data_IF_422019207472
#
_entry.id   IF_422019207472
#
_cell.length_a   1.000
_cell.length_b   1.000
_cell.length_c   1.000
_cell.angle_alpha   90.00
_cell.angle_beta   90.00
_cell.angle_gamma   90.00
#
_symmetry.space_group_name_H-M   'P 1'
#
loop_
_entity.id
_entity.type
_entity.pdbx_description
1 polymer ?
#
# COMPACT_ATOMS: atom_id res chain seq x y z
N UNK A 1 -16.58 -32.81 38.90
CA UNK A 1 -16.67 -31.70 38.32
C UNK A 1 -15.28 -30.50 38.47
N UNK A 2 -14.85 -30.19 39.98
CA UNK A 2 -13.76 -29.58 40.15
C UNK A 2 -12.44 -29.65 39.35
N UNK A 3 -11.71 -30.39 39.12
CA UNK A 3 -10.81 -31.28 38.51
C UNK A 3 -11.09 -30.51 37.20
N UNK A 4 -12.40 -30.95 36.43
CA UNK A 4 -12.48 -30.50 35.22
C UNK A 4 -12.94 -29.55 34.70
N UNK A 5 -12.95 -28.26 35.79
CA UNK A 5 -12.81 -26.53 35.44
C UNK A 5 -11.75 -26.33 35.74
N UNK A 6 -10.53 -26.90 36.48
CA UNK A 6 -9.83 -25.98 36.42
C UNK A 6 -8.57 -26.56 35.61
N UNK A 7 -8.68 -27.54 34.63
CA UNK A 7 -7.96 -28.11 33.37
C UNK A 7 -8.52 -27.07 32.22
N UNK A 8 -9.34 -26.95 32.31
CA UNK A 8 -10.29 -25.79 31.15
C UNK A 8 -10.14 -24.47 31.61
N UNK A 9 -10.04 -24.06 32.53
CA UNK A 9 -9.56 -22.46 32.61
C UNK A 9 -7.88 -22.61 32.66
N UNK A 10 -7.00 -23.71 33.03
CA UNK A 10 -5.62 -23.40 32.54
C UNK A 10 -5.56 -23.51 31.17
N UNK A 11 -6.18 -24.70 30.48
CA UNK A 11 -6.23 -24.63 28.84
C UNK A 11 -6.64 -23.18 28.19
N UNK A 12 -7.38 -22.31 28.56
CA UNK A 12 -7.92 -20.94 28.60
C UNK A 12 -6.55 -20.11 28.20
N UNK A 13 -6.18 -20.02 29.59
CA UNK A 13 -5.27 -19.41 30.10
C UNK A 13 -3.94 -19.19 28.84
N UNK A 14 -3.04 -20.70 28.71
CA UNK A 14 -2.64 -21.00 27.94
C UNK A 14 -2.74 -21.00 26.42
N UNK A 15 -3.93 -20.70 26.09
CA UNK A 15 -4.43 -19.98 24.65
C UNK A 15 -4.85 -18.99 24.22
N UNK A 16 -5.38 -18.45 25.37
CA UNK A 16 -5.28 -16.60 25.25
C UNK A 16 -4.25 -16.51 24.78
N UNK A 17 -2.91 -16.14 24.72
CA UNK A 17 -1.53 -15.66 24.31
C UNK A 17 -1.43 -16.22 22.51
N UNK A 18 -1.93 -17.03 22.49
CA UNK A 18 -1.72 -17.49 20.90
C UNK A 18 -2.65 -16.93 20.08
N UNK A 19 -4.14 -16.64 20.66
CA UNK A 19 -4.97 -15.74 20.10
C UNK A 19 -5.12 -14.30 19.73
N UNK A 20 -3.87 -13.79 20.77
CA UNK A 20 -3.54 -12.78 20.97
C UNK A 20 -2.57 -12.36 20.19
N UNK A 21 -1.85 -13.24 19.32
CA UNK A 21 -0.68 -13.06 18.10
C UNK A 21 -1.19 -13.13 16.88
N UNK A 22 -2.44 -12.64 16.63
CA UNK A 22 -3.17 -12.42 15.41
C UNK A 22 -2.49 -11.61 14.55
N UNK A 23 -1.61 -12.18 13.71
CA UNK A 23 -1.19 -11.04 12.62
C UNK A 23 -0.93 -9.67 12.88
N UNK A 24 0.17 -8.85 12.81
CA UNK A 24 0.47 -7.96 12.95
C UNK A 24 0.98 -8.77 11.31
N UNK A 25 0.50 -8.05 10.05
CA UNK A 25 0.57 -8.28 8.85
C UNK A 25 2.38 -8.19 8.90
N UNK A 26 3.11 -9.00 8.81
CA UNK A 26 4.15 -9.30 8.67
C UNK A 26 4.47 -8.34 6.86
N UNK A 27 4.84 -7.06 7.03
CA UNK A 27 4.58 -6.22 5.51
C UNK A 27 6.43 -5.81 5.48
N UNK A 28 7.05 -6.78 5.36
CA UNK A 28 8.08 -6.41 4.66
C UNK A 28 8.34 -6.62 2.91
N UNK A 29 8.30 -5.41 2.91
CA UNK A 29 8.55 -4.67 1.69
C UNK A 29 10.21 -4.38 1.55
N UNK A 30 11.14 -5.03 0.94
CA UNK A 30 12.30 -5.26 1.07
C UNK A 30 12.77 -4.92 -0.73
N UNK A 31 12.98 -4.05 -0.72
CA UNK A 31 12.96 -3.94 -2.09
C UNK A 31 14.74 -4.56 -2.51
N UNK A 32 15.05 -4.88 -3.17
CA UNK A 32 16.45 -5.48 -3.28
C UNK A 32 17.22 -4.73 -4.04
N UNK A 33 18.53 -4.04 -3.91
CA UNK A 33 18.75 -2.92 -4.47
C UNK A 33 19.86 -3.25 -5.11
N UNK A 34 19.43 -3.15 -6.92
CA UNK A 34 19.84 -3.42 -7.73
C UNK A 34 20.59 -2.04 -8.38
N UNK A 35 21.71 -2.18 -9.02
CA UNK A 35 22.62 -1.09 -9.86
C UNK A 35 21.40 -0.67 -11.07
N UNK A 36 21.59 0.59 -11.28
CA UNK A 36 20.83 1.08 -12.45
C UNK A 36 21.07 0.70 -13.61
N UNK A 37 22.50 0.19 -14.04
CA UNK A 37 22.28 0.44 -15.19
C UNK A 37 22.29 -0.94 -15.31
N UNK A 38 22.02 -2.11 -14.46
CA UNK A 38 21.21 -3.48 -14.64
C UNK A 38 19.68 -2.98 -14.44
N UNK A 39 18.81 -2.43 -13.95
CA UNK A 39 17.68 -2.22 -13.65
C UNK A 39 17.46 -1.10 -15.06
N UNK A 40 18.21 -0.84 -15.61
CA UNK A 40 17.67 -0.40 -16.80
C UNK A 40 18.02 -1.26 -18.19
N UNK A 41 18.23 -2.49 -18.08
CA UNK A 41 18.47 -3.54 -18.79
C UNK A 41 17.07 -4.78 -18.60
N UNK A 42 15.91 -4.49 -17.48
CA UNK A 42 14.81 -5.50 -16.91
C UNK A 42 13.79 -4.49 -17.60
N UNK A 43 13.88 -3.13 -17.44
CA UNK A 43 12.03 -2.32 -18.01
C UNK A 43 12.51 -2.03 -19.20
N UNK A 44 11.11 -2.02 -19.93
CA UNK A 44 10.40 -1.37 -20.66
C UNK A 44 10.41 0.34 -20.93
N UNK A 45 10.56 0.50 -19.85
CA UNK A 45 10.71 2.66 -20.01
C UNK A 45 11.77 2.51 -18.81
N UNK A 46 12.39 3.82 -18.94
CA UNK A 46 13.52 4.56 -18.31
C UNK A 46 13.38 6.33 -17.68
N UNK A 47 12.84 7.30 -17.48
CA UNK A 47 12.17 8.52 -17.00
C UNK A 47 12.46 8.55 -15.95
N UNK A 48 12.61 10.31 -15.84
CA UNK A 48 12.59 11.26 -14.71
C UNK A 48 11.36 12.21 -15.40
N UNK A 49 11.18 12.99 -14.22
CA UNK A 49 9.59 13.47 -14.64
C UNK A 49 9.05 14.49 -12.84
N UNK A 50 8.35 15.33 -13.09
CA UNK A 50 7.28 15.68 -11.68
C UNK A 50 5.90 15.17 -11.93
N UNK A 51 5.49 14.71 -10.75
CA UNK A 51 3.78 14.47 -10.80
C UNK A 51 3.08 15.72 -10.65
N UNK A 52 2.27 15.67 -12.16
CA UNK A 52 1.85 16.71 -11.58
C UNK A 52 0.40 16.44 -11.44
N UNK A 53 0.05 15.50 -11.19
CA UNK A 53 -1.49 15.22 -10.83
C UNK A 53 -1.41 13.80 -10.06
N UNK A 54 -2.01 13.46 -8.92
CA UNK A 54 -1.98 11.78 -8.21
C UNK A 54 -3.68 11.78 -8.05
N UNK A 55 -4.25 10.95 -9.00
CA UNK A 55 -5.67 10.31 -9.06
C UNK A 55 -5.79 9.21 -8.25
N UNK A 56 -7.06 8.85 -7.81
CA UNK A 56 -7.87 7.68 -7.06
C UNK A 56 -7.09 7.43 -6.13
N UNK A 57 -6.61 7.54 -4.95
CA UNK A 57 -6.20 7.75 -3.41
C UNK A 57 -4.53 6.88 -3.88
N UNK A 58 -3.86 7.72 -5.44
CA UNK A 58 -2.52 7.47 -6.08
C UNK A 58 -2.13 5.76 -6.17
N UNK A 59 -3.49 5.91 -6.86
CA UNK A 59 -3.47 4.16 -7.64
C UNK A 59 -3.03 4.50 -9.21
N UNK A 60 -3.34 6.02 -10.14
CA UNK A 60 -2.94 6.38 -11.20
C UNK A 60 -2.07 8.30 -11.19
N UNK A 61 -1.23 8.09 -11.46
CA UNK A 61 -0.69 9.65 -11.50
C UNK A 61 -0.36 10.12 -12.45
N UNK A 62 -0.56 11.44 -13.07
CA UNK A 62 0.02 11.83 -14.16
C UNK A 62 2.03 12.75 -13.99
N UNK A 63 2.52 12.43 -15.10
CA UNK A 63 3.92 13.13 -15.09
C UNK A 63 4.36 13.99 -15.91
N UNK A 64 4.56 15.12 -15.83
CA UNK A 64 5.57 15.85 -17.27
C UNK A 64 6.76 14.81 -17.00
N UNK A 65 7.33 14.65 -18.34
CA UNK A 65 8.58 14.00 -18.35
C UNK A 65 9.45 14.78 -18.98
N UNK A 66 10.74 14.72 -18.15
CA UNK A 66 11.53 15.75 -18.35
C UNK A 66 13.39 15.05 -19.13
N UNK A 67 13.19 14.18 -18.85
CA UNK A 67 14.29 12.87 -19.50
C UNK A 67 14.10 11.34 -19.45
N UNK A 68 14.32 10.74 -20.60
CA UNK A 68 14.40 9.51 -20.74
C UNK A 68 15.75 8.81 -21.09
N UNK A 69 15.81 7.43 -20.51
CA UNK A 69 17.39 6.79 -20.89
C UNK A 69 17.23 5.85 -21.60
N UNK A 70 15.40 4.89 -21.49
CA UNK A 70 14.96 3.77 -21.86
C UNK A 70 13.60 3.36 -22.76
N UNK A 71 13.26 2.92 -23.32
CA UNK A 71 11.71 3.40 -23.94
C UNK A 71 11.07 4.55 -24.60
N UNK A 72 10.11 4.65 -25.16
CA UNK A 72 9.54 6.56 -25.36
C UNK A 72 8.60 6.17 -23.57
N UNK A 73 8.14 7.07 -23.57
CA UNK A 73 7.44 6.72 -22.07
C UNK A 73 6.02 7.55 -22.99
N UNK A 74 5.88 6.10 -23.25
CA UNK A 74 4.32 5.96 -24.23
C UNK A 74 3.16 6.97 -23.67
N UNK A 75 2.87 7.07 -22.29
CA UNK A 75 1.87 7.96 -21.51
C UNK A 75 2.11 8.94 -20.67
N UNK A 76 1.82 9.90 -20.36
CA UNK A 76 1.92 11.17 -19.33
C UNK A 76 1.12 10.04 -17.93
N UNK A 77 0.28 9.00 -18.36
CA UNK A 77 -0.42 8.55 -17.08
C UNK A 77 0.37 7.22 -17.11
N UNK A 78 0.47 6.96 -15.65
CA UNK A 78 1.11 5.74 -15.07
C UNK A 78 0.20 5.28 -13.70
N UNK A 79 -0.04 3.53 -13.91
CA UNK A 79 -0.27 3.16 -12.59
C UNK A 79 0.84 3.21 -11.72
N UNK A 80 0.74 4.12 -10.68
CA UNK A 80 1.59 4.19 -9.34
C UNK A 80 1.51 2.82 -8.19
N UNK A 81 0.40 2.25 -8.55
CA UNK A 81 0.34 0.88 -7.90
C UNK A 81 0.59 0.11 -8.80
N UNK A 82 1.10 -1.12 -9.05
CA UNK A 82 1.19 -2.39 -9.51
C UNK A 82 -0.04 -3.20 -8.55
N UNK A 83 -0.78 -3.54 -9.39
CA UNK A 83 -2.24 -4.36 -8.54
C UNK A 83 -2.04 -5.33 -7.33
N UNK A 84 -1.97 -5.05 -6.49
CA UNK A 84 -1.55 -6.02 -5.46
C UNK A 84 -0.07 -5.55 -4.40
N UNK A 85 0.30 -4.21 -4.37
CA UNK A 85 0.91 -3.62 -3.75
C UNK A 85 0.98 -3.36 -2.47
N UNK A 86 1.26 -4.53 -1.17
CA UNK A 86 1.32 -4.74 0.35
C UNK A 86 1.75 -3.56 0.77
N UNK A 87 2.86 -2.23 -0.24
CA UNK A 87 3.74 -1.63 0.33
C UNK A 87 3.15 -0.18 -0.35
N UNK A 88 1.59 0.03 -0.42
CA UNK A 88 1.21 1.18 -1.05
C UNK A 88 1.15 1.80 0.22
N UNK A 89 0.98 1.54 1.25
CA UNK A 89 0.19 2.07 2.49
C UNK A 89 1.58 3.28 2.98
N UNK A 90 2.87 2.88 2.68
CA UNK A 90 3.80 3.70 3.86
C UNK A 90 4.45 4.88 2.67
N UNK A 91 4.18 4.18 0.93
CA UNK A 91 5.19 4.86 -0.02
C UNK A 91 3.56 5.44 -1.10
N UNK A 92 3.72 6.70 -1.49
CA UNK A 92 2.54 7.36 -2.59
C UNK A 92 3.88 8.79 -3.21
N UNK A 93 3.19 8.28 -4.11
CA UNK A 93 3.40 9.81 -5.08
C UNK A 93 3.06 10.67 -4.41
N UNK A 94 3.76 12.19 -4.62
CA UNK A 94 3.56 13.08 -4.39
C UNK A 94 3.16 14.21 -5.28
N UNK A 95 2.01 15.18 -5.63
CA UNK A 95 1.96 16.19 -6.66
C UNK A 95 3.20 17.43 -6.37
N UNK A 96 3.97 17.50 -6.94
CA UNK A 96 4.91 18.76 -7.21
C UNK A 96 6.38 17.97 -7.20
N UNK A 97 6.54 16.66 -7.30
CA UNK A 97 7.55 16.19 -6.74
C UNK A 97 8.23 15.19 -7.87
N UNK A 98 9.75 15.52 -7.89
CA UNK A 98 10.34 14.72 -8.96
C UNK A 98 10.77 13.22 -8.52
N UNK A 99 10.76 12.50 -9.36
CA UNK A 99 10.87 11.09 -9.21
C UNK A 99 11.80 10.39 -10.75
N UNK A 100 13.20 9.23 -10.55
CA UNK A 100 13.51 8.96 -11.16
C UNK A 100 12.58 7.49 -11.67
N UNK A 101 11.98 7.28 -12.79
CA UNK A 101 10.58 5.99 -12.63
C UNK A 101 11.42 4.78 -13.49
N UNK A 102 11.29 3.57 -13.23
CA UNK A 102 11.25 2.39 -14.42
C UNK A 102 10.45 1.89 -13.78
N UNK A 103 9.43 1.71 -15.21
CA UNK A 103 8.26 1.56 -15.85
C UNK A 103 8.51 0.07 -16.86
N UNK A 104 7.22 -0.69 -16.42
CA UNK A 104 7.00 -1.65 -17.43
C UNK A 104 5.71 -1.83 -18.15
N UNK A 105 5.77 -2.23 -19.86
CA UNK A 105 4.83 -2.44 -20.26
C UNK A 105 3.15 -2.58 -19.77
N UNK A 106 2.40 -2.45 -19.82
CA UNK A 106 1.20 -2.70 -19.36
C UNK A 106 0.74 -4.60 -20.53
N UNK A 107 -0.37 -5.20 -19.85
CA UNK A 107 -0.88 -5.72 -20.49
C UNK A 107 -1.46 -4.94 -22.31
N UNK A 108 -2.27 -5.41 -22.91
CA UNK A 108 -2.58 -5.21 -23.73
C UNK A 108 -3.72 -4.03 -23.87
N UNK A 109 -3.17 -3.04 -23.96
CA UNK A 109 -4.29 -1.66 -23.60
C UNK A 109 -4.46 -1.35 -22.33
N UNK A 110 -3.33 -1.39 -21.24
CA UNK A 110 -3.00 -1.08 -19.91
C UNK A 110 -2.45 -0.65 -20.13
N UNK A 111 -2.28 0.44 -19.13
CA UNK A 111 -1.82 1.50 -18.30
C UNK A 111 0.09 1.15 -18.21
N UNK A 112 1.07 1.78 -18.54
CA UNK A 112 2.36 1.43 -17.77
C UNK A 112 2.17 1.14 -16.36
N UNK A 113 3.43 0.34 -15.78
CA UNK A 113 3.21 0.14 -14.53
C UNK A 113 4.52 0.45 -13.67
N UNK A 114 4.61 0.50 -12.47
CA UNK A 114 5.47 0.68 -11.59
C UNK A 114 5.29 0.45 -10.23
N UNK A 115 6.58 -0.05 -9.74
CA UNK A 115 6.44 -0.73 -7.78
C UNK A 115 7.27 0.71 -7.30
N UNK A 116 6.83 0.16 -6.33
CA UNK A 116 8.12 1.16 -4.95
C UNK A 116 9.39 0.89 -5.21
N UNK A 117 9.38 0.02 -5.71
CA UNK A 117 11.11 -0.37 -5.69
C UNK A 117 11.82 0.58 -6.86
N UNK A 118 10.97 0.71 -7.67
CA UNK A 118 11.62 1.27 -9.21
C UNK A 118 11.26 2.73 -9.34
N UNK A 119 10.50 3.23 -8.25
CA UNK A 119 10.62 4.71 -7.91
C UNK A 119 12.15 5.34 -6.82
N UNK A 120 12.19 6.18 -7.80
CA UNK A 120 13.25 6.83 -6.51
C UNK A 120 12.95 8.11 -6.54
N UNK A 121 13.29 9.39 -5.76
CA UNK A 121 12.87 10.57 -5.23
C UNK A 121 14.14 11.10 -6.48
N UNK A 122 13.77 12.25 -7.19
CA UNK A 122 15.38 12.79 -8.24
C UNK A 122 15.89 13.62 -6.95
N UNK A 123 16.07 13.66 -5.90
CA UNK A 123 17.07 14.66 -4.77
C UNK A 123 18.13 13.55 -4.34
N UNK A 124 17.71 12.06 -4.31
CA UNK A 124 18.61 11.21 -3.72
C UNK A 124 18.88 9.87 -4.76
N UNK A 125 18.76 10.61 -6.34
CA UNK A 125 19.99 9.57 -7.09
C UNK A 125 21.05 10.12 -7.61
N UNK A 126 21.60 11.17 -7.24
CA UNK A 126 23.24 11.42 -8.01
C UNK A 126 23.84 10.42 -8.45
N UNK A 127 24.24 9.80 -7.80
CA UNK A 127 25.01 8.45 -8.16
C UNK A 127 24.11 7.29 -9.31
N UNK A 128 22.91 6.99 -8.93
CA UNK A 128 22.55 6.61 -10.39
C UNK A 128 22.75 7.14 -11.29
N UNK A 129 22.21 8.39 -11.37
CA UNK A 129 22.01 9.74 -12.66
C UNK A 129 24.05 9.37 -13.33
N UNK A 130 24.64 9.40 -12.73
CA UNK A 130 26.02 9.52 -12.57
C UNK A 130 26.40 8.19 -13.99
N UNK A 131 25.25 7.28 -13.56
CA UNK A 131 25.49 5.65 -14.14
C UNK A 131 24.77 5.56 -15.37
N UNK A 132 23.52 6.30 -15.34
CA UNK A 132 22.47 6.16 -16.39
C UNK A 132 23.00 7.65 -17.73
N UNK A 133 24.22 8.55 -16.64
CA UNK A 133 24.38 9.67 -18.00
C UNK A 133 23.04 10.58 -17.89
N UNK A 134 23.17 11.18 -19.14
CA UNK A 134 22.31 12.12 -19.10
C UNK A 134 21.27 12.35 -19.20
N UNK A 135 20.34 11.47 -20.42
CA UNK A 135 19.08 11.27 -20.81
C UNK A 135 19.01 11.72 -22.02
N UNK A 136 17.98 11.52 -22.57
CA UNK A 136 17.49 12.35 -23.57
C UNK A 136 16.27 12.84 -23.75
N UNK A 137 15.95 14.09 -23.88
CA UNK A 137 14.31 15.07 -24.22
C UNK A 137 13.20 13.73 -24.60
N UNK A 138 12.07 14.22 -23.86
CA UNK A 138 11.13 13.51 -24.33
C UNK A 138 10.72 13.83 -25.83
N UNK A 139 10.36 12.35 -27.11
CA UNK A 139 10.17 12.77 -28.18
C UNK A 139 8.75 14.04 -28.24
N UNK A 140 8.70 15.18 -29.78
CA UNK A 140 7.78 15.83 -29.26
C UNK A 140 6.40 15.18 -29.70
N UNK A 141 5.57 15.39 -28.77
CA UNK A 141 3.87 14.64 -29.50
C UNK A 141 3.70 13.79 -28.50
N UNK A 142 4.82 13.54 -27.65
CA UNK A 142 4.36 12.15 -26.59
C UNK A 142 3.57 12.69 -25.21
N UNK A 143 3.88 14.17 -25.38
CA UNK A 143 2.98 14.86 -24.20
C UNK A 143 1.80 14.90 -24.33
N UNK A 144 0.75 14.58 -23.77
CA UNK A 144 -0.67 14.64 -23.80
C UNK A 144 -1.53 15.85 -23.67
N UNK A 145 -2.13 16.44 -24.58
CA UNK A 145 -2.80 17.96 -23.67
C UNK A 145 -3.24 18.12 -22.45
N UNK A 146 -2.15 18.89 -21.66
CA UNK A 146 -2.89 19.27 -20.40
C UNK A 146 -4.24 19.83 -20.01
N UNK A 147 -4.31 19.26 -18.97
CA UNK A 147 -5.70 19.52 -18.04
C UNK A 147 -6.12 21.06 -18.27
N UNK A 148 -7.21 21.14 -19.43
CA UNK A 148 -7.66 22.79 -19.73
C UNK A 148 -7.61 23.22 -21.12
N UNK A 149 -7.01 22.63 -21.38
CA UNK A 149 -7.03 22.65 -23.55
C UNK A 149 -8.36 22.00 -24.03
N UNK A 150 -8.89 22.29 -23.91
CA UNK A 150 -10.88 21.75 -24.13
C UNK A 150 -10.82 21.67 -25.86
N UNK A 151 -10.86 20.23 -26.18
CA UNK A 151 -11.76 19.79 -27.28
C UNK A 151 -13.11 19.55 -27.03
N UNK A 152 -13.61 19.47 -28.23
CA UNK A 152 -14.93 19.60 -27.98
C UNK A 152 -15.91 18.65 -27.31
N UNK A 153 -17.37 19.19 -27.46
CA UNK A 153 -18.39 17.98 -26.63
C UNK A 153 -18.95 16.73 -27.52
N UNK A 154 -18.68 15.53 -27.26
CA UNK A 154 -19.20 14.36 -27.60
C UNK A 154 -19.37 13.24 -26.97
N UNK A 155 -20.55 13.18 -26.47
CA UNK A 155 -21.07 12.28 -26.10
C UNK A 155 -20.58 11.02 -25.00
N UNK A 156 -21.55 10.68 -23.99
CA UNK A 156 -22.41 9.63 -23.30
C UNK A 156 -21.90 8.36 -23.09
N UNK A 157 -21.39 7.83 -21.96
CA UNK A 157 -22.64 7.06 -21.41
C UNK A 157 -22.27 7.35 -19.97
N UNK A 158 -23.89 6.96 -19.09
CA UNK A 158 -23.98 6.86 -17.44
C UNK A 158 -23.75 5.44 -17.25
N UNK A 159 -22.72 5.45 -15.97
CA UNK A 159 -22.52 3.77 -15.34
C UNK A 159 -22.53 4.39 -13.56
N UNK A 160 -23.72 4.50 -13.36
CA UNK A 160 -23.99 4.42 -11.89
C UNK A 160 -23.92 2.71 -11.06
N UNK A 161 -22.21 2.37 -10.59
CA UNK A 161 -22.34 1.45 -10.18
C UNK A 161 -21.95 1.79 -8.39
N UNK A 162 -23.23 1.75 -7.87
CA UNK A 162 -23.11 1.82 -6.27
C UNK A 162 -22.29 0.91 -5.68
N UNK A 163 -21.03 1.02 -5.58
CA UNK A 163 -20.13 -0.48 -4.50
C UNK A 163 -20.27 0.69 -3.51
N UNK A 164 -21.14 -0.68 -2.71
CA UNK A 164 -21.46 -0.63 -1.47
C UNK A 164 -20.25 -0.96 -0.24
N UNK A 165 -19.88 0.27 0.66
CA UNK A 165 -19.40 0.05 1.47
C UNK A 165 -19.34 -0.96 2.70
N UNK A 166 -18.53 -1.92 2.77
CA UNK A 166 -18.50 -3.11 3.94
C UNK A 166 -17.14 -3.17 4.53
N UNK A 167 -17.20 -2.44 5.26
CA UNK A 167 -15.23 -2.55 6.13
C UNK A 167 -15.97 -1.71 7.13
N UNK A 168 -16.72 -1.88 7.73
CA UNK A 168 -16.91 -1.56 9.37
C UNK A 168 -17.00 -3.06 10.07
N UNK A 169 -15.90 -3.15 10.95
CA UNK A 169 -15.77 -3.98 11.69
C UNK A 169 -14.84 -3.49 13.00
N UNK A 170 -15.48 -2.71 13.58
CA UNK A 170 -14.98 -2.70 14.90
C UNK A 170 -14.97 -4.09 16.06
N UNK A 171 -13.56 -4.41 15.69
CA UNK A 171 -13.71 -5.57 16.54
C UNK A 171 -12.76 -5.64 17.93
N UNK A 172 -12.31 -4.06 17.73
CA UNK A 172 -11.26 -3.87 19.10
C UNK A 172 -12.37 -3.92 20.23
N UNK A 173 -13.88 -3.35 20.51
CA UNK A 173 -14.07 -3.24 21.93
C UNK A 173 -14.96 -4.43 22.15
N UNK A 174 -15.82 -5.90 21.18
CA UNK A 174 -16.03 -5.86 21.67
C UNK A 174 -15.11 -7.41 22.58
N UNK A 175 -13.96 -7.57 21.95
CA UNK A 175 -13.26 -7.91 22.84
C UNK A 175 -12.66 -7.36 24.05
N UNK A 176 -12.33 -6.33 24.02
CA UNK A 176 -12.15 -5.70 25.35
C UNK A 176 -13.39 -5.54 26.11
N UNK A 177 -14.08 -5.87 25.95
CA UNK A 177 -15.55 -6.16 27.10
C UNK A 177 -15.32 -7.58 27.21
N UNK A 178 -15.79 -8.44 26.14
CA UNK A 178 -15.58 -9.73 27.00
C UNK A 178 -14.26 -10.21 27.64
N UNK A 179 -13.30 -9.83 27.83
CA UNK A 179 -11.91 -9.89 28.88
C UNK A 179 -12.31 -9.52 30.31
N UNK A 180 -12.93 -8.06 30.12
CA UNK A 180 -13.38 -7.47 30.96
C UNK A 180 -14.23 -8.48 32.03
N UNK A 181 -15.19 -8.79 31.15
CA UNK A 181 -16.23 -9.81 31.93
C UNK A 181 -16.07 -11.07 32.83
N UNK A 182 -14.88 -11.46 31.74
CA UNK A 182 -14.51 -12.35 32.35
C UNK A 182 -13.91 -12.48 34.07
N UNK A 183 -12.68 -11.34 33.66
CA UNK A 183 -12.23 -10.84 35.01
C UNK A 183 -13.22 -10.74 36.28
N UNK A 184 -13.90 -9.35 36.02
CA UNK A 184 -14.84 -9.28 36.94
C UNK A 184 -15.77 -10.51 37.83
N UNK A 185 -15.91 -11.46 36.58
CA UNK A 185 -16.50 -12.75 36.64
C UNK A 185 -15.52 -14.19 38.03
N UNK A 186 -14.20 -13.40 37.24
CA UNK A 186 -13.79 -14.45 38.42
C UNK A 186 -13.41 -13.86 39.50
N UNK A 187 -13.14 -13.14 39.60
CA UNK A 187 -12.67 -11.77 40.88
C UNK A 187 -14.03 -12.18 41.87
N UNK A 188 -15.33 -12.14 41.60
CA UNK A 188 -16.63 -12.44 41.70
C UNK A 188 -16.76 -13.72 42.69
N UNK A 189 -16.21 -14.56 41.83
CA UNK A 189 -16.09 -15.50 42.40
C UNK A 189 -14.87 -16.58 43.16
N UNK A 190 -14.31 -15.67 43.42
CA UNK A 190 -13.14 -15.89 44.62
C UNK A 190 -13.26 -14.99 45.71
N UNK A 191 -13.96 -14.14 45.88
CA UNK A 191 -14.66 -13.33 46.87
C UNK A 191 -15.42 -13.98 47.36
N UNK A 192 -16.37 -14.86 47.02
CA UNK A 192 -17.58 -15.43 47.57
C UNK A 192 -17.07 -17.10 48.39
N UNK A 193 -15.68 -17.54 47.45
CA UNK A 193 -15.32 -18.45 48.08
C UNK A 193 -14.56 -18.41 49.25
N UNK A 194 -13.86 -17.09 49.23
CA UNK A 194 -12.88 -16.76 50.81
C UNK A 194 -14.08 -16.49 51.55
N UNK A 195 -14.94 -16.07 51.36
CA UNK A 195 -15.93 -15.72 52.16
C UNK A 195 -16.38 -16.72 52.69
N UNK A 196 -16.67 -18.06 52.18
CA UNK A 196 -17.75 -18.92 52.24
C UNK A 196 -16.17 -20.32 53.38
N UNK A 197 -14.97 -20.04 53.05
CA UNK A 197 -13.21 -20.26 53.65
C UNK A 197 -13.78 -19.77 55.33
N UNK A 198 -14.05 -18.48 55.64
CA UNK A 198 -14.04 -17.92 56.57
C UNK A 198 -15.15 -17.99 57.78
N UNK A 199 -16.08 -18.74 57.14
CA UNK A 199 -17.29 -19.25 58.09
C UNK A 199 -17.23 -20.87 58.73
N UNK A 200 -16.09 -20.99 58.99
CA UNK A 200 -15.76 -22.53 58.98
C UNK A 200 -14.63 -22.35 59.73
#
# INVERSE_FOLDING_TARGET
>A
MRSRLVRLAAIALLLGPLLVMQAEHARACECEEMPAAYQLDYVDAAFSGRVIAVHDDGSYVEIEVYRVWKGAPYATRFLGRGEGDMCSEWWRFAEGREYLIYAYDGDAGALPTTSVCDVVELLHVEDELHVLGPGQAPEPGTVAPRPGEASPPGVGETGTGTVARLCEADGGAAVLFAVVAVVLAGARFATIFRRRARRT
#
